data_IF_355023733245
#
_entry.id   IF_355023733245
#
_cell.length_a   1.000
_cell.length_b   1.000
_cell.length_c   1.000
_cell.angle_alpha   90.00
_cell.angle_beta   90.00
_cell.angle_gamma   90.00
#
_symmetry.space_group_name_H-M   'P 1'
#
loop_
_entity.id
_entity.type
_entity.pdbx_description
1 polymer ?
#
# COMPACT_ATOMS: atom_id res chain seq x y z
N UNK A 1 0.53 38.83 -19.07
CA UNK A 1 -0.74 38.95 -19.48
C UNK A 1 -0.63 37.15 -18.11
N UNK A 2 -0.59 37.24 -17.13
CA UNK A 2 -1.33 36.54 -15.99
C UNK A 2 -2.38 35.59 -16.15
N UNK A 3 -2.76 34.69 -16.61
CA UNK A 3 -3.44 33.74 -16.67
C UNK A 3 -3.78 33.19 -15.56
N UNK A 4 -4.72 33.25 -14.47
CA UNK A 4 -5.11 32.89 -13.50
C UNK A 4 -6.07 31.32 -13.75
N UNK A 5 -5.06 30.31 -13.60
CA UNK A 5 -5.46 28.84 -13.77
C UNK A 5 -7.00 28.95 -12.12
N UNK A 6 -8.05 28.91 -12.93
CA UNK A 6 -9.02 28.71 -11.74
C UNK A 6 -8.85 27.03 -11.51
N UNK A 7 -8.85 26.69 -10.11
CA UNK A 7 -9.11 25.36 -9.58
C UNK A 7 -10.67 24.87 -10.12
N UNK A 8 -10.60 24.21 -10.76
CA UNK A 8 -11.99 23.60 -10.98
C UNK A 8 -12.95 22.90 -10.05
N UNK A 9 -13.97 23.90 -9.70
CA UNK A 9 -14.47 23.79 -8.98
C UNK A 9 -15.08 23.00 -8.58
N UNK A 10 -15.16 21.89 -7.55
CA UNK A 10 -15.55 20.78 -6.59
C UNK A 10 -17.62 20.82 -6.87
N UNK A 11 -18.10 20.55 -7.80
CA UNK A 11 -19.27 20.35 -8.16
C UNK A 11 -19.78 18.76 -8.54
N UNK A 12 -20.37 17.92 -7.39
CA UNK A 12 -21.49 16.86 -7.54
C UNK A 12 -21.70 16.19 -8.85
N UNK A 13 -20.78 14.86 -8.35
CA UNK A 13 -21.13 13.52 -8.59
C UNK A 13 -19.52 12.92 -8.61
N UNK A 14 -19.08 12.88 -7.24
CA UNK A 14 -18.21 11.76 -7.17
C UNK A 14 -18.68 10.26 -7.17
N UNK A 15 -19.57 9.80 -7.69
CA UNK A 15 -20.09 8.80 -8.40
C UNK A 15 -18.65 8.35 -9.17
N UNK A 16 -17.83 7.18 -8.86
CA UNK A 16 -17.38 6.18 -9.43
C UNK A 16 -18.21 5.16 -10.57
N UNK A 17 -18.56 5.86 -11.34
CA UNK A 17 -19.43 5.58 -12.57
C UNK A 17 -18.58 4.10 -12.97
N UNK A 18 -17.35 3.75 -12.93
CA UNK A 18 -17.38 2.40 -12.98
C UNK A 18 -16.57 1.21 -12.13
N UNK A 19 -17.54 1.00 -11.22
CA UNK A 19 -17.69 0.21 -9.84
C UNK A 19 -18.90 -0.99 -10.25
N UNK A 20 -18.52 -1.87 -10.40
CA UNK A 20 -19.81 -3.04 -11.51
C UNK A 20 -20.88 -2.75 -10.63
N UNK A 21 -21.80 -2.97 -10.63
CA UNK A 21 -23.34 -2.72 -10.05
C UNK A 21 -23.31 -4.29 -8.44
N UNK A 22 -22.98 -4.92 -9.31
CA UNK A 22 -22.94 -6.03 -8.53
C UNK A 22 -21.11 -6.26 -7.82
N UNK A 23 -20.58 -4.90 -7.14
CA UNK A 23 -19.34 -5.12 -6.68
C UNK A 23 -19.46 -4.64 -5.03
N UNK A 24 -20.53 -4.30 -4.88
CA UNK A 24 -20.73 -3.80 -3.24
C UNK A 24 -21.19 -4.69 -2.92
N UNK A 25 -22.02 -6.01 -2.80
CA UNK A 25 -21.95 -7.13 -2.70
C UNK A 25 -21.20 -7.95 -2.61
N UNK A 26 -19.84 -8.33 -3.29
CA UNK A 26 -19.14 -9.01 -3.71
C UNK A 26 -18.41 -8.38 -2.61
N UNK A 27 -18.10 -7.23 -2.49
CA UNK A 27 -17.26 -6.55 -1.29
C UNK A 27 -17.25 -6.99 -0.10
N UNK A 28 -18.35 -7.57 0.29
CA UNK A 28 -18.60 -7.70 1.67
C UNK A 28 -18.61 -8.81 1.61
N UNK A 29 -18.39 -9.49 0.62
CA UNK A 29 -18.11 -11.46 1.18
C UNK A 29 -16.41 -11.40 0.83
N UNK A 30 -15.82 -10.54 0.23
CA UNK A 30 -14.40 -10.66 0.15
C UNK A 30 -13.91 -10.56 1.77
N UNK A 31 -14.43 -9.35 2.56
CA UNK A 31 -14.63 -9.11 3.61
C UNK A 31 -14.79 -9.89 4.86
N UNK A 32 -15.76 -10.84 4.69
CA UNK A 32 -16.23 -11.57 5.62
C UNK A 32 -15.09 -12.75 5.12
N UNK A 33 -14.55 -13.09 3.83
CA UNK A 33 -13.20 -14.26 3.66
C UNK A 33 -12.29 -13.55 4.80
N UNK A 34 -11.98 -12.32 4.26
CA UNK A 34 -10.95 -11.94 4.80
C UNK A 34 -10.70 -12.56 6.47
N UNK A 35 -12.04 -12.31 7.22
CA UNK A 35 -12.06 -12.41 8.29
C UNK A 35 -12.43 -13.47 9.37
N UNK A 36 -12.29 -14.78 7.76
CA UNK A 36 -12.62 -15.78 7.85
C UNK A 36 -13.64 -16.84 8.15
N UNK A 37 -15.11 -15.71 8.13
CA UNK A 37 -16.15 -15.62 8.03
C UNK A 37 -16.61 -16.85 7.09
N UNK A 38 -17.43 -17.43 7.15
CA UNK A 38 -18.26 -18.09 6.27
C UNK A 38 -19.18 -17.05 4.75
N UNK A 39 -19.04 -17.68 3.81
CA UNK A 39 -19.49 -16.33 2.60
C UNK A 39 -19.98 -17.08 1.68
N UNK A 40 -22.02 -16.82 0.99
CA UNK A 40 -22.47 -17.15 0.51
C UNK A 40 -22.05 -17.08 -1.16
N UNK A 41 -20.74 -16.48 -1.37
CA UNK A 41 -20.85 -16.56 -3.17
C UNK A 41 -19.02 -16.63 -2.91
N UNK A 42 -18.45 -16.86 -1.92
CA UNK A 42 -17.24 -17.26 -1.93
C UNK A 42 -16.74 -19.00 -1.52
N UNK A 43 -16.24 -19.58 -1.97
CA UNK A 43 -15.68 -20.87 -1.23
C UNK A 43 -14.03 -20.65 -1.49
N UNK A 44 -13.35 -21.17 -0.50
CA UNK A 44 -11.92 -21.67 -0.06
C UNK A 44 -11.68 -23.51 -0.45
N UNK A 45 -10.65 -23.11 -1.47
CA UNK A 45 -9.88 -24.63 -1.34
C UNK A 45 -8.74 -24.86 -1.16
N UNK A 46 -8.11 -25.61 -0.65
CA UNK A 46 -6.41 -25.88 -0.16
C UNK A 46 -5.59 -25.46 -1.46
N UNK A 47 -6.73 -26.27 -2.57
CA UNK A 47 -5.51 -26.28 -4.03
C UNK A 47 -5.97 -24.86 -4.73
N UNK A 48 -6.81 -24.71 -4.92
CA UNK A 48 -7.45 -23.50 -5.97
C UNK A 48 -7.13 -21.80 -5.23
N UNK A 49 -7.48 -22.16 -3.88
CA UNK A 49 -7.36 -20.77 -2.85
C UNK A 49 -9.36 -20.50 -3.09
N UNK A 50 -9.21 -18.93 -2.89
CA UNK A 50 -10.64 -18.50 -3.07
C UNK A 50 -11.27 -18.20 -4.32
N UNK A 51 -12.36 -19.31 -4.36
CA UNK A 51 -13.22 -19.33 -6.06
C UNK A 51 -14.50 -17.82 -5.75
N UNK A 52 -14.77 -17.64 -6.74
CA UNK A 52 -16.75 -17.20 -6.59
C UNK A 52 -17.45 -17.88 -7.27
N UNK A 53 -18.75 -17.91 -6.70
CA UNK A 53 -19.72 -19.43 -6.56
C UNK A 53 -20.67 -18.38 -7.25
N UNK A 54 -21.34 -18.70 -8.39
CA UNK A 54 -22.15 -18.06 -9.09
C UNK A 54 -21.95 -17.04 -10.53
N UNK A 55 -22.60 -16.93 -10.85
CA UNK A 55 -22.58 -15.70 -11.83
C UNK A 55 -22.15 -14.20 -11.56
N UNK A 56 -21.28 -13.62 -12.07
CA UNK A 56 -20.45 -12.75 -11.26
C UNK A 56 -20.27 -11.75 -12.86
N UNK A 57 -20.46 -10.56 -13.12
CA UNK A 57 -20.35 -9.80 -14.54
C UNK A 57 -18.40 -9.89 -14.45
N UNK A 58 -18.35 -9.80 -15.61
CA UNK A 58 -16.85 -9.54 -15.77
C UNK A 58 -15.48 -8.60 -15.48
N UNK A 59 -16.13 -7.74 -15.31
CA UNK A 59 -15.76 -6.56 -14.24
C UNK A 59 -15.53 -6.80 -12.57
N UNK A 60 -16.71 -7.18 -12.26
CA UNK A 60 -16.58 -8.04 -10.62
C UNK A 60 -15.47 -9.02 -10.64
N UNK A 61 -15.55 -10.05 -11.45
CA UNK A 61 -14.34 -11.05 -11.92
C UNK A 61 -12.97 -10.19 -11.98
N UNK A 62 -12.98 -9.28 -13.03
CA UNK A 62 -11.18 -8.95 -12.99
C UNK A 62 -11.20 -8.29 -11.83
N UNK A 63 -12.33 -7.24 -10.98
CA UNK A 63 -11.78 -6.68 -9.65
C UNK A 63 -11.54 -7.82 -8.51
N UNK A 64 -12.24 -8.89 -8.23
CA UNK A 64 -11.82 -10.14 -7.53
C UNK A 64 -10.48 -10.84 -8.34
N UNK A 65 -9.85 -11.07 -9.12
CA UNK A 65 -8.79 -11.67 -9.50
C UNK A 65 -7.57 -10.65 -8.85
N UNK A 66 -7.73 -9.39 -8.86
CA UNK A 66 -7.05 -8.54 -8.20
C UNK A 66 -6.74 -8.26 -6.81
N UNK A 67 -7.76 -9.02 -6.05
CA UNK A 67 -7.82 -9.36 -4.71
C UNK A 67 -7.57 -10.50 -4.01
N UNK A 68 -7.88 -11.12 -4.69
CA UNK A 68 -7.72 -13.04 -4.58
C UNK A 68 -6.30 -13.14 -3.88
N UNK A 69 -5.05 -12.69 -4.66
CA UNK A 69 -4.15 -13.12 -3.96
C UNK A 69 -4.14 -12.66 -2.60
N UNK A 70 -4.43 -11.29 -2.12
CA UNK A 70 -3.99 -11.10 -0.58
C UNK A 70 -5.73 -11.94 0.00
N UNK A 71 -6.41 -12.66 -0.71
CA UNK A 71 -7.10 -13.45 0.08
C UNK A 71 -6.63 -14.90 0.65
N UNK A 72 -5.48 -15.45 -0.21
CA UNK A 72 -5.47 -16.85 -0.38
C UNK A 72 -3.83 -16.69 0.03
N UNK A 73 -3.39 -15.30 0.48
CA UNK A 73 -2.12 -15.11 1.49
C UNK A 73 -2.72 -15.28 2.71
N UNK A 74 -3.88 -14.55 3.25
CA UNK A 74 -4.24 -14.63 4.34
C UNK A 74 -5.05 -16.18 4.86
N UNK A 75 -5.26 -17.05 4.36
CA UNK A 75 -6.04 -17.95 4.22
C UNK A 75 -5.03 -19.24 4.53
N UNK A 76 -3.30 -18.40 3.95
CA UNK A 76 -2.54 -19.87 4.21
C UNK A 76 -2.17 -19.49 5.37
N UNK A 77 -2.07 -18.15 5.95
CA UNK A 77 -1.15 -17.47 7.42
C UNK A 77 -2.15 -18.29 8.52
N UNK A 78 -3.52 -18.30 8.37
CA UNK A 78 -4.60 -19.68 9.52
C UNK A 78 -3.91 -20.96 9.23
N UNK A 79 -4.45 -21.37 8.38
CA UNK A 79 -3.84 -22.75 8.61
C UNK A 79 -2.84 -23.66 8.93
N UNK A 80 -1.83 -23.08 8.48
CA UNK A 80 -0.08 -23.68 8.96
C UNK A 80 1.09 -22.09 9.21
N UNK A 81 1.13 -21.66 10.64
CA UNK A 81 2.01 -20.50 10.63
C UNK A 81 2.92 -20.33 9.39
N UNK A 82 2.59 -19.61 8.87
CA UNK A 82 3.41 -19.48 7.41
C UNK A 82 4.02 -18.42 7.76
N UNK A 83 5.78 -18.52 7.85
CA UNK A 83 7.06 -17.98 8.82
C UNK A 83 7.02 -16.38 7.53
N UNK A 84 6.05 -16.05 6.56
CA UNK A 84 6.07 -15.93 5.66
C UNK A 84 5.62 -14.63 5.49
N UNK A 85 5.37 -13.21 6.19
CA UNK A 85 4.60 -12.22 5.61
C UNK A 85 4.36 -12.12 4.39
N UNK A 86 3.33 -11.62 3.92
CA UNK A 86 2.97 -11.32 2.57
C UNK A 86 2.73 -9.69 2.43
N UNK A 87 3.30 -9.35 0.99
CA UNK A 87 3.83 -7.64 1.07
C UNK A 87 3.28 -7.04 0.10
N UNK A 88 2.18 -6.17 -0.49
CA UNK A 88 1.62 -5.55 -1.46
C UNK A 88 2.13 -4.04 -1.52
N UNK A 89 2.66 -3.32 -2.52
CA UNK A 89 2.52 -2.30 -2.85
C UNK A 89 1.62 -1.29 -3.57
N UNK A 90 1.13 -0.13 -3.38
CA UNK A 90 1.25 0.65 -4.39
C UNK A 90 1.52 1.65 -5.09
N UNK A 91 1.78 2.09 -5.96
CA UNK A 91 2.54 3.40 -6.30
C UNK A 91 1.64 3.70 -7.68
N UNK A 92 1.11 5.15 -7.18
CA UNK A 92 0.24 6.03 -8.35
C UNK A 92 1.70 6.67 -8.80
N UNK A 93 1.68 6.88 -10.78
CA UNK A 93 2.39 7.30 -11.22
C UNK A 93 1.79 8.38 -12.56
N UNK A 94 2.07 9.66 -12.61
CA UNK A 94 2.19 9.74 -14.42
C UNK A 94 2.81 8.85 -15.78
N UNK A 95 2.17 8.81 -16.67
CA UNK A 95 2.43 8.72 -17.90
C UNK A 95 3.89 8.65 -17.80
N UNK A 96 4.61 9.68 -17.82
CA UNK A 96 6.41 10.05 -17.73
C UNK A 96 6.58 9.51 -15.93
N UNK A 97 6.20 8.70 -15.99
CA UNK A 97 7.13 8.56 -14.79
C UNK A 97 7.15 8.78 -13.10
N UNK A 98 6.40 10.02 -12.76
CA UNK A 98 6.49 10.33 -11.84
C UNK A 98 5.12 10.29 -10.62
N UNK A 99 5.99 10.45 -9.31
CA UNK A 99 4.82 10.59 -8.41
C UNK A 99 4.24 11.76 -7.90
N UNK A 100 4.82 13.07 -8.52
CA UNK A 100 5.06 14.31 -7.41
C UNK A 100 5.40 15.45 -8.42
N UNK A 101 5.22 16.01 -8.97
CA UNK A 101 6.11 17.45 -9.62
C UNK A 101 7.30 18.06 -8.65
N UNK A 102 8.31 18.51 -8.86
CA UNK A 102 9.40 18.92 -8.88
C UNK A 102 9.54 19.55 -7.30
N UNK A 103 8.48 20.12 -6.70
CA UNK A 103 7.68 20.69 -5.57
C UNK A 103 7.03 19.66 -4.32
N UNK A 104 7.32 18.42 -4.77
CA UNK A 104 6.31 17.60 -4.28
C UNK A 104 4.71 17.66 -4.30
N UNK A 105 4.43 18.41 -5.31
CA UNK A 105 2.84 17.97 -5.57
C UNK A 105 2.41 17.25 -6.22
N UNK A 106 1.81 16.05 -5.11
CA UNK A 106 0.98 15.01 -5.77
C UNK A 106 -0.02 14.79 -6.03
N UNK A 107 -0.67 15.86 -5.86
CA UNK A 107 -1.96 15.94 -5.43
C UNK A 107 -2.79 15.49 -7.01
N UNK A 108 -3.92 15.37 -7.41
CA UNK A 108 -4.43 14.55 -8.91
C UNK A 108 -3.57 13.61 -9.26
N UNK A 109 -2.68 13.00 -8.93
CA UNK A 109 -1.65 11.77 -9.76
C UNK A 109 -2.71 10.71 -9.63
N UNK A 110 -3.37 10.54 -8.61
CA UNK A 110 -4.46 9.12 -8.28
C UNK A 110 -5.65 10.09 -8.95
N UNK A 111 -6.49 9.31 -9.66
CA UNK A 111 -7.86 8.77 -9.75
C UNK A 111 -8.69 8.87 -8.67
N UNK A 112 -10.20 9.14 -8.64
CA UNK A 112 -11.15 8.20 -7.98
C UNK A 112 -10.99 7.05 -7.58
N UNK A 113 -10.78 6.18 -8.86
CA UNK A 113 -10.58 4.65 -9.01
C UNK A 113 -9.88 4.36 -8.15
N UNK A 114 -8.18 4.83 -8.06
CA UNK A 114 -7.20 4.32 -7.67
C UNK A 114 -7.36 5.01 -6.53
N UNK A 115 -7.98 5.70 -5.76
CA UNK A 115 -7.98 5.96 -4.34
C UNK A 115 -9.20 5.04 -3.66
N UNK A 116 -10.02 4.63 -4.47
CA UNK A 116 -11.34 3.28 -3.81
C UNK A 116 -10.41 2.10 -3.94
N UNK A 117 -9.20 1.82 -5.20
CA UNK A 117 -8.45 0.44 -4.89
C UNK A 117 -7.72 0.60 -3.48
N UNK A 118 -7.10 1.76 -3.45
CA UNK A 118 -6.18 1.97 -2.10
C UNK A 118 -6.85 1.48 -0.79
N UNK A 119 -8.41 2.50 -1.00
CA UNK A 119 -8.99 1.97 0.44
C UNK A 119 -9.17 0.51 0.43
N UNK A 120 -9.16 -0.08 -0.56
CA UNK A 120 -9.65 -1.76 -0.80
C UNK A 120 -8.66 -2.71 0.00
N UNK A 121 -7.49 -1.95 -0.22
CA UNK A 121 -5.98 -2.53 0.00
C UNK A 121 -5.87 -2.22 1.62
N UNK A 122 -6.37 -1.04 2.08
CA UNK A 122 -6.33 -1.05 3.67
C UNK A 122 -7.27 -1.84 4.13
N UNK A 123 -8.29 -1.71 3.89
CA UNK A 123 -9.34 -2.47 4.30
C UNK A 123 -9.11 -4.27 4.67
N UNK A 124 -8.36 -4.66 4.00
CA UNK A 124 -7.96 -6.33 3.54
C UNK A 124 -6.78 -6.44 3.87
N UNK A 125 -5.69 -5.73 3.97
CA UNK A 125 -4.37 -6.04 4.77
C UNK A 125 -4.43 -5.82 6.65
N UNK A 126 -3.81 -5.91 7.48
CA UNK A 126 -3.56 -5.91 8.49
C UNK A 126 -2.84 -4.59 8.67
N UNK A 127 -1.63 -4.34 7.90
CA UNK A 127 -0.97 -2.97 8.28
C UNK A 127 -1.34 -1.90 6.95
N UNK A 128 -0.88 -0.92 7.41
CA UNK A 128 -0.85 0.16 5.64
C UNK A 128 0.48 0.89 6.17
N UNK A 129 1.59 0.82 5.20
CA UNK A 129 2.95 1.59 5.91
C UNK A 129 3.56 2.42 4.49
N UNK A 130 3.81 3.29 5.25
CA UNK A 130 4.41 4.60 4.59
C UNK A 130 5.71 5.49 5.20
N UNK A 131 6.56 5.87 4.17
CA UNK A 131 7.69 6.39 5.11
C UNK A 131 7.55 8.06 5.46
N UNK A 132 8.49 8.07 6.03
CA UNK A 132 8.08 9.33 7.10
C UNK A 132 8.26 10.33 6.11
N UNK A 133 8.98 10.79 4.38
CA UNK A 133 8.88 11.54 3.53
C UNK A 133 7.18 11.84 3.50
N UNK A 134 6.45 11.03 2.96
CA UNK A 134 5.19 11.06 2.88
C UNK A 134 4.50 11.76 4.15
N UNK A 135 4.70 10.93 5.30
CA UNK A 135 3.90 11.82 6.61
C UNK A 135 4.55 13.39 6.56
N UNK A 136 5.21 13.69 5.98
CA UNK A 136 6.05 15.19 7.04
C UNK A 136 5.14 16.03 4.96
N UNK A 137 5.15 15.41 4.15
CA UNK A 137 4.78 16.25 3.12
C UNK A 137 3.08 16.14 2.82
N UNK A 138 2.42 15.26 3.20
CA UNK A 138 0.60 15.22 2.80
C UNK A 138 0.01 15.07 4.45
N UNK A 139 0.60 14.55 5.29
CA UNK A 139 0.22 14.40 6.54
C UNK A 139 -1.39 14.17 6.56
N UNK A 140 -1.28 12.56 6.02
CA UNK A 140 -1.94 11.52 6.16
C UNK A 140 -3.08 10.99 7.27
N UNK A 141 -4.01 10.99 7.28
CA UNK A 141 -5.25 9.96 7.77
C UNK A 141 -4.55 8.45 8.14
N UNK A 142 -4.14 7.85 6.93
CA UNK A 142 -4.01 6.11 6.55
C UNK A 142 -5.02 5.53 6.86
N UNK A 143 -6.24 5.72 7.00
CA UNK A 143 -7.68 5.37 7.10
C UNK A 143 -8.47 4.35 6.19
N UNK A 144 -9.45 3.34 6.41
CA UNK A 144 -10.11 3.29 5.58
C UNK A 144 -11.42 3.97 5.47
N UNK A 145 -11.93 4.70 5.25
CA UNK A 145 -13.02 5.44 4.60
C UNK A 145 -13.95 5.69 3.79
N UNK A 146 -13.20 5.23 2.34
CA UNK A 146 -14.33 4.92 1.09
C UNK A 146 -14.31 3.95 0.21
N UNK A 147 -14.47 2.81 1.46
CA UNK A 147 -15.62 1.53 1.26
C UNK A 147 -15.53 0.89 2.69
N UNK A 148 -16.54 0.21 2.47
CA UNK A 148 -16.64 -0.96 4.23
C UNK A 148 -15.26 -1.95 4.70
N UNK A 149 -15.43 -1.56 5.64
CA UNK A 149 -14.08 -2.31 6.37
C UNK A 149 -13.45 -1.96 7.36
N UNK A 150 -12.44 -2.75 8.12
CA UNK A 150 -11.97 -2.20 9.50
C UNK A 150 -10.69 -1.44 8.79
N UNK A 151 -10.35 -0.43 10.19
CA UNK A 151 -9.05 0.30 9.44
C UNK A 151 -7.84 -0.63 9.51
N UNK A 152 -6.73 -0.93 9.37
CA UNK A 152 -5.39 -0.89 9.50
C UNK A 152 -4.47 -0.81 10.18
N UNK A 153 -3.66 -1.13 11.17
CA UNK A 153 -2.40 -0.62 11.47
C UNK A 153 -1.98 0.37 10.71
N UNK A 154 -1.04 1.32 11.49
CA UNK A 154 -0.77 2.54 10.18
C UNK A 154 0.78 2.54 11.00
N UNK A 155 1.77 2.48 9.84
CA UNK A 155 3.00 1.92 10.15
C UNK A 155 3.79 3.09 9.46
N UNK A 156 4.53 4.14 10.14
CA UNK A 156 5.38 5.06 9.82
C UNK A 156 7.16 4.36 9.61
N UNK A 157 7.51 4.13 8.67
CA UNK A 157 8.49 3.95 8.49
C UNK A 157 9.70 5.06 8.58
N UNK A 158 10.46 5.17 9.84
CA UNK A 158 11.41 6.67 10.16
C UNK A 158 12.40 5.70 10.30
N UNK A 159 13.57 4.95 9.39
CA UNK A 159 14.49 4.53 10.54
C UNK A 159 15.27 5.86 11.59
N UNK A 160 15.40 6.33 11.32
CA UNK A 160 16.26 7.67 11.76
C UNK A 160 15.59 8.80 13.03
N UNK A 161 14.11 8.34 12.95
CA UNK A 161 12.98 8.92 13.50
C UNK A 161 13.28 10.71 13.20
N UNK A 162 13.47 11.03 12.23
CA UNK A 162 13.40 12.52 12.05
C UNK A 162 12.07 13.04 12.12
N UNK A 163 10.88 12.25 12.25
CA UNK A 163 9.65 13.29 12.00
C UNK A 163 9.31 13.92 13.51
N UNK A 164 8.57 14.83 13.78
CA UNK A 164 8.82 15.38 15.33
C UNK A 164 7.36 14.88 16.15
N UNK A 165 6.82 14.14 15.63
CA UNK A 165 5.95 13.15 16.28
C UNK A 165 4.36 13.89 16.65
N UNK A 166 4.04 15.12 15.67
CA UNK A 166 3.24 15.93 15.43
C UNK A 166 2.03 15.52 14.33
N UNK A 167 2.27 14.86 13.62
CA UNK A 167 1.89 14.55 12.64
C UNK A 167 0.20 13.87 12.84
N UNK A 168 -1.03 13.93 12.01
CA UNK A 168 -2.27 13.75 12.24
C UNK A 168 -2.01 12.35 12.70
N UNK A 169 -1.05 11.38 11.45
CA UNK A 169 -1.07 9.83 11.75
C UNK A 169 -0.99 9.58 13.35
N UNK A 170 -0.03 9.93 13.93
CA UNK A 170 0.44 9.78 15.51
C UNK A 170 -0.49 10.16 16.46
N UNK A 171 -1.68 11.97 16.20
CA UNK A 171 -2.09 12.37 17.10
C UNK A 171 -3.78 11.97 16.96
N UNK A 172 -4.57 11.47 15.81
CA UNK A 172 -5.79 11.54 15.48
C UNK A 172 -6.86 10.36 16.65
N UNK A 173 -5.73 9.43 16.89
CA UNK A 173 -6.83 8.35 17.52
C UNK A 173 -7.92 7.44 16.74
N UNK A 174 -7.63 7.98 15.48
CA UNK A 174 -8.59 7.13 14.71
C UNK A 174 -8.35 5.30 14.35
N UNK A 175 -6.64 5.26 14.20
CA UNK A 175 -6.45 3.90 14.34
C UNK A 175 -5.24 3.54 15.26
N UNK A 176 -4.53 2.26 15.31
CA UNK A 176 -3.49 1.94 16.00
C UNK A 176 -2.12 2.23 15.05
N UNK A 177 -1.13 3.10 15.38
CA UNK A 177 0.02 3.64 14.95
C UNK A 177 1.70 3.10 15.18
N UNK A 178 2.35 2.35 14.49
CA UNK A 178 3.56 2.10 15.03
C UNK A 178 4.36 3.24 14.40
N UNK A 179 5.22 3.32 14.74
CA UNK A 179 6.40 4.53 14.42
C UNK A 179 7.55 3.24 14.47
N UNK A 180 8.09 2.98 13.36
CA UNK A 180 8.90 1.94 13.19
C UNK A 180 10.53 2.52 12.85
N UNK A 181 11.14 3.06 13.95
CA UNK A 181 12.80 3.03 13.90
C UNK A 181 13.66 2.21 13.99
N UNK A 182 15.23 2.40 13.80
CA UNK A 182 16.17 2.03 14.33
C UNK A 182 16.13 1.80 15.66
N UNK A 183 16.85 0.65 16.48
CA UNK A 183 16.62 0.97 17.90
C UNK A 183 17.29 1.79 18.66
N UNK A 184 18.42 2.56 17.91
CA UNK A 184 19.52 3.49 18.08
C UNK A 184 18.49 4.97 18.39
N UNK A 185 17.63 4.62 17.41
CA UNK A 185 17.07 6.04 17.34
C UNK A 185 15.44 6.05 18.57
N UNK A 186 15.15 4.93 19.24
CA UNK A 186 14.40 4.98 20.09
C UNK A 186 13.44 5.25 21.24
N UNK A 187 14.40 5.75 21.65
CA UNK A 187 14.84 6.59 23.02
C UNK A 187 14.38 8.33 21.86
N UNK A 188 15.00 8.18 21.66
CA UNK A 188 14.19 9.91 20.83
C UNK A 188 12.78 10.08 19.99
N UNK A 189 12.50 9.36 19.63
CA UNK A 189 11.22 8.79 19.05
C UNK A 189 10.28 8.77 19.91
N UNK A 190 10.42 8.15 21.13
CA UNK A 190 9.36 7.48 22.50
C UNK A 190 9.54 9.62 23.00
N UNK A 191 10.59 10.23 23.00
CA UNK A 191 10.65 11.26 23.82
C UNK A 191 9.89 12.28 22.72
N UNK A 192 10.00 11.91 21.46
CA UNK A 192 9.05 13.02 20.74
C UNK A 192 7.04 12.66 20.22
N UNK A 193 7.11 11.68 20.42
CA UNK A 193 5.73 11.33 20.76
C UNK A 193 5.28 11.50 22.14
N UNK A 194 5.95 11.61 22.93
CA UNK A 194 5.64 12.06 24.33
C UNK A 194 4.87 11.43 25.02
N UNK A 195 3.70 11.93 25.37
CA UNK A 195 2.46 11.49 25.89
C UNK A 195 0.83 11.22 25.10
N UNK A 196 1.74 10.50 24.38
CA UNK A 196 0.75 10.29 22.99
C UNK A 196 -0.97 9.83 23.16
N UNK A 197 -1.73 9.89 22.52
CA UNK A 197 -3.10 9.70 23.07
C UNK A 197 -3.17 8.11 22.66
N UNK A 198 -3.56 7.09 23.11
CA UNK A 198 -3.50 5.66 23.61
C UNK A 198 -3.13 4.74 22.70
N UNK A 199 -3.20 4.93 21.23
CA UNK A 199 -2.79 4.56 19.70
C UNK A 199 -1.75 4.56 19.36
N UNK A 200 -0.77 5.58 19.71
CA UNK A 200 0.78 5.32 18.88
C UNK A 200 1.65 5.07 19.81
N UNK A 201 2.45 4.20 19.20
CA UNK A 201 3.73 3.59 19.87
C UNK A 201 4.92 3.51 19.44
N UNK A 202 6.30 3.46 19.50
CA UNK A 202 7.28 2.88 19.20
C UNK A 202 7.30 1.74 18.64
N UNK A 203 7.81 1.21 17.65
CA UNK A 203 8.84 -0.16 17.10
C UNK A 203 9.95 -0.08 16.68
N UNK A 204 11.04 -0.06 17.97
CA UNK A 204 12.12 -0.12 17.85
C UNK A 204 12.58 -2.06 17.34
N UNK A 205 12.88 -1.41 15.75
CA UNK A 205 13.94 -2.70 15.57
C UNK A 205 15.59 -2.84 15.16
N UNK A 206 16.18 -3.70 15.23
CA UNK A 206 17.93 -3.95 15.93
C UNK A 206 17.88 -3.60 14.49
N UNK A 207 19.44 -3.53 14.28
CA UNK A 207 20.24 -3.21 12.92
C UNK A 207 19.20 -2.76 11.80
N UNK A 208 17.99 -2.00 11.76
CA UNK A 208 16.69 -1.58 10.67
C UNK A 208 17.82 -0.46 9.72
N UNK A 209 18.54 0.62 10.08
CA UNK A 209 19.54 1.10 9.36
C UNK A 209 20.77 0.44 9.31
N UNK A 210 21.24 0.42 8.19
CA UNK A 210 22.49 0.02 7.31
C UNK A 210 23.87 0.61 8.74
N UNK A 211 24.54 0.03 8.56
CA UNK A 211 25.76 0.63 9.39
C UNK A 211 26.85 1.35 8.69
N UNK A 212 27.18 1.49 7.04
CA UNK A 212 27.59 2.30 6.28
C UNK A 212 27.18 3.59 5.75
N UNK A 213 27.67 4.41 4.85
CA UNK A 213 27.99 5.58 4.51
C UNK A 213 26.26 5.64 3.88
N UNK A 214 25.64 4.91 3.06
CA UNK A 214 24.75 4.86 2.17
C UNK A 214 23.56 4.38 3.30
N UNK A 215 23.04 5.50 3.87
CA UNK A 215 22.12 5.43 4.80
C UNK A 215 20.62 4.33 4.95
N UNK A 216 20.70 3.58 3.86
CA UNK A 216 19.43 2.92 4.00
C UNK A 216 19.34 1.76 4.71
N UNK A 217 17.53 1.83 5.07
CA UNK A 217 17.21 0.95 5.80
C UNK A 217 16.97 -0.73 4.58
N UNK A 218 17.15 -1.84 6.19
CA UNK A 218 16.83 -2.93 5.72
C UNK A 218 14.72 -3.39 6.20
N UNK A 219 14.09 -3.27 4.74
CA UNK A 219 12.49 -3.37 4.64
C UNK A 219 12.39 -4.54 5.27
N UNK A 220 13.13 -5.92 4.99
CA UNK A 220 12.81 -7.16 5.66
C UNK A 220 12.76 -6.99 6.73
N UNK A 221 13.77 -6.47 7.41
CA UNK A 221 13.88 -6.59 9.25
C UNK A 221 12.58 -5.68 9.79
N UNK A 222 11.74 -4.69 8.77
CA UNK A 222 10.45 -3.84 9.12
C UNK A 222 9.76 -5.03 9.34
N UNK A 223 9.40 -5.78 8.04
CA UNK A 223 8.60 -6.90 7.75
C UNK A 223 8.58 -8.10 8.96
N UNK A 224 9.74 -8.15 9.29
CA UNK A 224 10.15 -9.60 9.88
C UNK A 224 9.04 -8.88 11.86
N UNK A 225 9.63 -7.60 11.96
CA UNK A 225 9.07 -6.98 13.03
C UNK A 225 7.41 -6.65 13.22
N UNK A 226 7.13 -6.62 12.13
CA UNK A 226 5.50 -6.70 12.44
C UNK A 226 4.99 -7.67 12.39
N UNK A 227 5.51 -8.37 11.38
CA UNK A 227 5.12 -9.95 11.56
C UNK A 227 4.98 -10.67 12.99
N UNK A 228 6.23 -10.24 14.02
CA UNK A 228 6.37 -10.18 15.40
C UNK A 228 5.39 -10.24 16.18
N UNK A 229 4.71 -9.46 15.78
CA UNK A 229 3.10 -8.28 16.04
C UNK A 229 1.99 -9.30 15.74
N UNK A 230 1.49 -10.13 14.97
CA UNK A 230 0.77 -10.76 13.97
C UNK A 230 0.16 -10.20 12.84
N UNK A 231 1.06 -8.70 12.52
CA UNK A 231 0.72 -8.64 11.31
C UNK A 231 1.47 -9.22 9.92
N UNK A 232 0.42 -9.71 9.00
CA UNK A 232 1.49 -10.79 8.35
C UNK A 232 0.86 -10.41 6.97
N UNK A 233 -0.18 -9.21 6.54
CA UNK A 233 -0.09 -8.84 5.54
C UNK A 233 -0.09 -7.20 5.56
N UNK A 234 0.82 -7.01 4.51
CA UNK A 234 1.46 -5.56 4.91
C UNK A 234 1.07 -4.94 3.57
N UNK A 235 0.68 -3.54 3.81
CA UNK A 235 0.37 -2.70 2.39
C UNK A 235 1.41 -1.58 2.41
N UNK A 236 2.40 -1.59 1.67
CA UNK A 236 3.31 -0.67 1.42
C UNK A 236 2.47 0.94 0.07
N UNK A 237 2.36 1.82 0.74
CA UNK A 237 1.37 3.00 0.18
C UNK A 237 2.29 4.29 -0.19
N UNK A 238 2.65 4.35 -1.23
CA UNK A 238 3.67 5.62 -1.45
C UNK A 238 4.07 6.13 -1.36
N UNK A 239 4.91 6.99 -2.05
CA UNK A 239 6.21 7.72 -2.15
C UNK A 239 7.03 6.60 -2.60
N UNK A 240 7.87 7.42 -3.84
CA UNK A 240 8.62 6.76 -4.95
C UNK A 240 9.48 5.82 -4.23
N UNK A 241 10.26 5.87 -3.12
CA UNK A 241 11.60 6.01 -2.42
C UNK A 241 11.16 4.67 -1.73
N UNK A 242 10.34 5.05 -0.92
CA UNK A 242 9.76 3.52 -0.11
C UNK A 242 9.69 2.28 -0.68
N UNK A 243 8.63 2.62 -1.77
CA UNK A 243 8.48 1.33 -2.79
C UNK A 243 9.51 1.07 -3.63
N UNK A 244 10.52 1.83 -4.00
CA UNK A 244 11.98 1.34 -4.59
C UNK A 244 12.40 0.87 -3.72
N UNK A 245 12.56 1.17 -2.54
CA UNK A 245 13.71 0.30 -1.80
C UNK A 245 13.04 -1.10 -0.92
N UNK A 246 11.67 -1.22 -0.95
CA UNK A 246 11.12 -2.83 -0.97
C UNK A 246 11.16 -3.16 -2.11
N UNK A 247 10.95 -2.94 -3.10
CA UNK A 247 11.18 -3.36 -4.58
C UNK A 247 12.93 -3.67 -4.99
N UNK A 248 13.52 -3.38 -4.79
CA UNK A 248 14.68 -3.58 -4.54
C UNK A 248 15.31 -4.58 -3.81
N UNK A 249 14.70 -4.37 -2.72
CA UNK A 249 15.23 -5.46 -1.22
C UNK A 249 14.76 -6.90 -1.64
N UNK A 250 13.77 -6.77 -2.78
CA UNK A 250 12.94 -8.26 -2.67
C UNK A 250 11.98 -8.30 -1.73
N UNK A 251 11.59 -7.38 -0.53
CA UNK A 251 10.66 -7.26 0.32
C UNK A 251 9.01 -7.34 -0.37
N UNK A 252 9.05 -7.37 -1.44
CA UNK A 252 7.61 -7.44 -2.02
C UNK A 252 7.35 -8.52 -2.85
N UNK A 253 6.21 -8.78 -2.57
CA UNK A 253 5.38 -10.37 -3.38
C UNK A 253 4.68 -9.84 -4.37
N UNK A 254 4.15 -8.28 -4.33
CA UNK A 254 3.07 -7.81 -5.37
C UNK A 254 3.42 -6.23 -5.70
N UNK A 255 3.26 -5.45 -6.54
CA UNK A 255 3.31 -4.36 -6.82
C UNK A 255 2.15 -4.11 -7.88
N UNK A 256 1.22 -3.22 -6.63
CA UNK A 256 0.31 -2.64 -7.76
C UNK A 256 0.79 -1.75 -9.06
N UNK A 257 1.25 -0.96 -9.62
CA UNK A 257 1.55 -0.01 -10.21
C UNK A 257 0.82 1.06 -11.17
N UNK A 258 -0.10 2.26 -10.66
CA UNK A 258 -1.06 2.63 -11.17
C UNK A 258 -0.69 3.66 -12.02
N UNK A 259 -0.63 3.97 -13.09
CA UNK A 259 0.12 4.98 -14.55
C UNK A 259 -1.79 5.60 -14.62
N UNK A 260 -1.64 7.10 -14.35
CA UNK A 260 -2.51 7.95 -14.60
C UNK A 260 -2.34 8.55 -16.11
N UNK A 261 -3.01 9.25 -16.91
CA UNK A 261 -3.04 9.76 -18.17
C UNK A 261 -2.66 11.36 -17.54
N UNK A 262 -1.95 11.50 -17.23
CA UNK A 262 -1.06 13.45 -16.43
C UNK A 262 0.76 12.67 -16.90
N UNK A 263 0.84 14.13 -18.03
CA UNK A 263 2.07 14.48 -17.72
C UNK A 263 3.33 15.06 -16.89
N UNK A 264 3.97 15.37 -16.27
CA UNK A 264 4.30 15.82 -14.85
C UNK A 264 5.61 16.94 -15.25
N UNK A 265 6.72 16.12 -16.49
CA UNK A 265 7.88 16.29 -16.45
C UNK A 265 9.14 16.33 -15.68
N UNK A 266 9.85 17.00 -15.46
CA UNK A 266 10.54 17.54 -14.41
C UNK A 266 10.34 16.54 -12.73
N UNK A 267 9.78 16.08 -12.17
CA UNK A 267 9.56 15.61 -10.64
C UNK A 267 10.27 14.75 -9.93
N UNK A 268 9.13 14.39 -9.03
CA UNK A 268 10.01 13.23 -7.91
C UNK A 268 9.64 12.38 -8.89
N UNK A 269 10.60 10.93 -9.25
CA UNK A 269 10.46 9.71 -9.68
C UNK A 269 9.32 9.07 -8.97
N UNK A 270 9.36 8.25 -10.05
CA UNK A 270 8.39 6.80 -9.09
C UNK A 270 9.15 5.54 -9.31
N UNK A 271 8.45 4.73 -9.94
CA UNK A 271 9.14 3.21 -9.54
C UNK A 271 10.85 3.25 -9.95
N UNK A 272 11.73 3.38 -8.84
CA UNK A 272 12.87 3.16 -9.23
C UNK A 272 13.42 1.44 -9.46
N UNK A 273 14.31 1.19 -10.23
CA UNK A 273 14.50 -0.19 -10.21
C UNK A 273 16.24 -0.04 -10.38
N UNK A 274 16.90 -1.50 -9.60
CA UNK A 274 18.20 -1.36 -10.01
C UNK A 274 18.62 -1.20 -11.15
N UNK A 275 19.69 -0.86 -11.76
CA UNK A 275 20.68 -0.40 -13.30
C UNK A 275 21.11 -1.63 -13.55
N UNK A 276 20.95 -2.07 -14.74
CA UNK A 276 21.38 -3.42 -15.42
C UNK A 276 21.94 -2.26 -16.52
N UNK A 277 23.10 -3.51 -17.27
CA UNK A 277 23.92 -2.74 -18.26
C UNK A 277 22.93 -3.12 -19.32
N UNK A 278 22.72 -4.44 -19.33
CA UNK A 278 21.57 -4.97 -20.98
C UNK A 278 20.43 -4.88 -20.63
N UNK A 279 19.34 -4.97 -21.55
CA UNK A 279 17.91 -5.50 -21.28
C UNK A 279 17.52 -7.04 -21.17
N UNK A 280 18.42 -7.65 -21.50
CA UNK A 280 18.20 -9.09 -21.26
C UNK A 280 18.43 -9.48 -19.78
N UNK A 281 19.30 -8.77 -18.84
CA UNK A 281 19.13 -8.88 -17.36
C UNK A 281 18.20 -8.00 -16.53
N UNK A 282 17.10 -7.19 -17.62
CA UNK A 282 15.86 -6.17 -16.48
C UNK A 282 15.07 -7.24 -16.36
N UNK A 283 14.50 -7.41 -15.10
CA UNK A 283 13.16 -8.38 -14.83
C UNK A 283 12.03 -7.80 -15.33
N UNK A 284 11.37 -9.14 -15.98
CA UNK A 284 9.80 -9.13 -16.91
C UNK A 284 9.11 -9.88 -15.61
N UNK A 285 8.56 -9.41 -14.82
CA UNK A 285 7.80 -10.21 -14.35
C UNK A 285 6.10 -10.66 -14.65
N UNK A 286 5.38 -11.40 -14.52
CA UNK A 286 4.00 -11.36 -14.87
C UNK A 286 3.46 -10.50 -14.59
N UNK A 287 2.45 -10.36 -15.61
CA UNK A 287 1.62 -8.96 -15.24
C UNK A 287 0.36 -9.23 -15.65
N UNK A 288 -0.62 -8.68 -14.84
CA UNK A 288 -2.57 -8.40 -15.12
C UNK A 288 -2.49 -7.05 -15.36
N UNK A 289 -3.42 -6.99 -16.04
CA UNK A 289 -3.83 -5.15 -16.79
C UNK A 289 -5.41 -4.90 -15.99
N UNK A 290 -5.33 -3.97 -15.68
CA UNK A 290 -6.90 -3.67 -15.18
C UNK A 290 -6.79 -1.89 -15.21
N UNK A 291 -7.78 -1.23 -16.38
CA UNK A 291 -8.57 -0.10 -16.30
C UNK A 291 -9.07 -0.07 -15.12
N UNK A 292 -8.40 1.28 -14.54
CA UNK A 292 -9.41 2.16 -13.24
C UNK A 292 -9.77 3.24 -13.41
N UNK A 293 -11.15 3.49 -13.76
CA UNK A 293 -11.37 4.91 -14.29
C UNK A 293 -10.67 4.97 -15.87
N UNK A 294 -9.88 6.42 -15.65
CA UNK A 294 -8.86 6.73 -16.91
C UNK A 294 -7.91 5.96 -16.57
N UNK A 295 -7.35 5.83 -15.48
CA UNK A 295 -5.88 5.22 -14.68
C UNK A 295 -5.83 3.62 -15.60
N UNK A 296 -4.50 3.23 -15.59
CA UNK A 296 -4.38 1.68 -15.51
C UNK A 296 -3.79 1.32 -14.46
N UNK A 297 -3.38 0.04 -14.25
CA UNK A 297 -3.09 -0.49 -13.07
C UNK A 297 -2.70 -1.82 -13.95
N UNK A 298 -1.22 -2.00 -13.36
CA UNK A 298 -0.30 -3.18 -13.72
C UNK A 298 -0.07 -3.73 -12.34
N UNK A 299 -0.62 -4.85 -12.25
CA UNK A 299 -0.26 -6.02 -11.53
C UNK A 299 0.92 -6.60 -11.59
N UNK A 300 1.69 -6.44 -10.62
CA UNK A 300 3.14 -7.21 -10.76
C UNK A 300 3.39 -8.24 -10.12
N UNK A 301 3.20 -9.66 -10.69
CA UNK A 301 3.76 -10.75 -9.37
C UNK A 301 5.31 -10.57 -9.32
N UNK A 302 6.02 -10.24 -8.27
CA UNK A 302 7.12 -10.27 -7.67
C UNK A 302 8.04 -11.05 -7.16
N UNK A 303 7.38 -12.02 -6.52
CA UNK A 303 7.89 -13.21 -5.50
C UNK A 303 6.91 -14.70 -6.59
N UNK A 304 7.66 -15.25 -7.19
CA UNK A 304 7.05 -16.68 -7.74
C UNK A 304 6.31 -16.91 -6.14
N UNK A 305 5.11 -17.93 -6.21
CA UNK A 305 4.84 -18.62 -5.11
C UNK A 305 5.83 -19.73 -5.65
N UNK A 306 6.47 -19.84 -4.33
CA UNK A 306 7.48 -21.19 -4.25
C UNK A 306 7.07 -22.11 -4.42
N UNK A 307 8.59 -22.54 -5.78
CA UNK A 307 8.23 -24.23 -6.63
C UNK A 307 8.67 -25.26 -4.92
#
# INVERSE_FOLDING_TARGET
>A
MLTTVQNPTSTASDLVLDVPQDWPGLWLQLLRARDGAPSPQLTHSPEHGWAIDGSIGARASALFGLYKPLLDARARQRGVRSPNPWVVAQLGQSLDGFVATLTGDSYYVNGAHCLLHLHRLRALCDAVLVGAGTVATDNPQLTTRRVPGPQPVRVVMDPAARLDGLSRVFRDGQASTLWVCDSRHAAQARSRLGSSPARAEVLAVDGLLATEPTACYHPQRAVAALAARGLNLLFVEGGGITVSRFFTAGALDRLHLVVAPVLIGNGRRGLQAPAHAVMADCPRPTVHTLPLGQDMLWDLELRSPVA
#
